data_IF_248308558933
#
_entry.id   IF_248308558933
#
_cell.length_a   1.000
_cell.length_b   1.000
_cell.length_c   1.000
_cell.angle_alpha   90.00
_cell.angle_beta   90.00
_cell.angle_gamma   90.00
#
_symmetry.space_group_name_H-M   'P 1'
#
loop_
_entity.id
_entity.type
_entity.pdbx_description
1 polymer ?
#
# COMPACT_ATOMS: atom_id res chain seq x y z
N UNK A 1 39.66 71.79 -43.85
CA UNK A 1 38.92 70.54 -43.83
C UNK A 1 38.45 70.15 -42.18
N UNK A 2 37.05 69.40 -42.41
CA UNK A 2 36.84 68.24 -41.16
C UNK A 2 35.69 68.53 -40.28
N UNK A 3 34.80 69.82 -40.41
CA UNK A 3 33.76 69.91 -39.74
C UNK A 3 32.51 68.64 -40.31
N UNK A 4 32.32 68.91 -41.62
CA UNK A 4 31.12 68.18 -42.10
C UNK A 4 31.33 66.34 -42.07
N UNK A 5 32.71 66.55 -42.25
CA UNK A 5 33.30 65.43 -42.14
C UNK A 5 32.85 64.64 -40.95
N UNK A 6 33.49 64.59 -40.08
CA UNK A 6 33.41 64.25 -38.80
C UNK A 6 32.01 63.95 -38.45
N UNK A 7 30.75 65.03 -38.75
CA UNK A 7 29.86 64.13 -38.17
C UNK A 7 28.88 63.10 -39.41
N UNK A 8 29.66 62.91 -40.40
CA UNK A 8 29.29 62.01 -41.43
C UNK A 8 29.94 60.61 -40.68
N UNK A 9 31.11 60.83 -40.28
CA UNK A 9 32.16 59.72 -39.74
C UNK A 9 31.23 59.00 -38.21
N UNK A 10 31.11 59.80 -37.72
CA UNK A 10 30.19 59.82 -36.50
C UNK A 10 28.62 59.09 -36.60
N UNK A 11 27.99 59.36 -37.79
CA UNK A 11 26.61 58.89 -37.70
C UNK A 11 27.00 57.36 -38.44
N UNK A 12 28.32 57.40 -39.29
CA UNK A 12 28.98 55.78 -39.81
C UNK A 12 28.94 55.30 -38.33
N UNK A 13 29.90 55.30 -37.52
CA UNK A 13 29.94 54.33 -36.10
C UNK A 13 28.75 54.48 -35.53
N UNK A 14 28.13 55.21 -35.23
CA UNK A 14 26.54 54.96 -34.46
C UNK A 14 25.37 53.84 -35.17
N UNK A 15 25.68 53.97 -36.90
CA UNK A 15 25.23 52.87 -37.60
C UNK A 15 25.71 51.82 -37.43
N UNK A 16 27.31 51.81 -38.10
CA UNK A 16 27.91 50.40 -37.42
C UNK A 16 27.57 49.62 -35.93
N UNK A 17 27.62 50.50 -34.90
CA UNK A 17 28.02 50.06 -33.53
C UNK A 17 26.13 49.35 -33.21
N UNK A 18 25.49 50.08 -33.88
CA UNK A 18 23.88 49.75 -33.19
C UNK A 18 23.50 48.91 -34.06
N UNK A 19 23.96 48.30 -35.45
CA UNK A 19 23.62 47.12 -36.03
C UNK A 19 25.06 46.09 -35.37
N UNK A 20 25.97 46.27 -35.11
CA UNK A 20 26.56 45.23 -34.38
C UNK A 20 26.24 44.52 -32.85
N UNK A 21 25.44 45.92 -31.83
CA UNK A 21 24.66 45.53 -30.78
C UNK A 21 23.52 44.36 -31.11
N UNK A 22 22.42 44.83 -32.36
CA UNK A 22 21.72 44.07 -32.61
C UNK A 22 22.47 42.45 -33.42
N UNK A 23 23.01 42.91 -33.65
CA UNK A 23 23.75 41.40 -34.20
C UNK A 23 24.21 40.20 -33.61
N UNK A 24 24.82 40.94 -32.37
CA UNK A 24 26.04 40.54 -31.10
C UNK A 24 25.15 39.91 -30.38
N UNK A 25 23.64 40.43 -30.21
CA UNK A 25 23.09 39.72 -28.86
C UNK A 25 22.05 38.31 -29.05
N UNK A 26 23.02 37.24 -28.77
CA UNK A 26 22.05 35.80 -28.81
C UNK A 26 20.80 36.51 -28.52
N UNK A 27 19.72 36.07 -29.44
CA UNK A 27 18.22 35.88 -29.01
C UNK A 27 17.97 34.42 -28.13
N UNK A 28 18.56 34.56 -27.05
CA UNK A 28 18.12 33.96 -25.56
C UNK A 28 16.44 33.57 -25.79
N UNK A 29 15.98 32.99 -26.14
CA UNK A 29 14.80 32.15 -26.02
C UNK A 29 14.27 32.19 -24.84
N UNK A 30 13.78 32.67 -24.14
CA UNK A 30 12.97 32.53 -22.90
C UNK A 30 11.97 31.07 -21.99
N UNK A 31 12.12 30.21 -23.18
CA UNK A 31 11.37 29.87 -22.92
C UNK A 31 11.54 27.83 -23.34
N UNK A 32 13.08 27.77 -23.78
CA UNK A 32 13.80 26.44 -24.05
C UNK A 32 12.96 25.35 -22.77
N UNK A 33 11.82 25.35 -22.14
CA UNK A 33 11.39 24.21 -21.27
C UNK A 33 12.36 22.62 -21.88
N UNK A 34 13.64 22.35 -21.09
CA UNK A 34 13.46 20.86 -21.52
C UNK A 34 12.19 20.02 -21.39
N UNK A 35 12.27 19.57 -22.43
CA UNK A 35 10.49 18.39 -22.60
C UNK A 35 10.91 17.21 -22.21
N UNK A 36 10.90 17.06 -21.11
CA UNK A 36 11.03 15.97 -20.44
C UNK A 36 10.00 14.38 -20.78
N UNK A 37 10.38 13.73 -22.01
CA UNK A 37 9.64 12.64 -22.28
C UNK A 37 9.57 11.55 -21.53
N UNK A 38 8.41 11.19 -20.81
CA UNK A 38 7.89 10.21 -20.09
C UNK A 38 7.56 8.57 -20.94
N UNK A 39 8.30 7.96 -20.44
CA UNK A 39 8.08 6.64 -21.44
C UNK A 39 7.23 5.66 -20.93
N UNK A 40 6.43 5.88 -19.71
CA UNK A 40 4.79 5.12 -19.18
C UNK A 40 4.55 5.83 -18.88
N UNK A 41 2.85 5.60 -18.83
CA UNK A 41 2.24 6.38 -18.35
C UNK A 41 1.03 6.12 -17.03
N UNK A 42 1.52 4.73 -16.14
CA UNK A 42 1.25 4.04 -15.05
C UNK A 42 2.33 3.03 -14.95
N UNK A 43 1.95 3.37 -13.37
CA UNK A 43 2.81 2.28 -12.35
C UNK A 43 1.83 0.95 -11.48
N UNK A 44 2.21 0.21 -12.09
CA UNK A 44 1.33 -1.02 -11.00
C UNK A 44 1.82 -0.93 -9.01
N UNK A 45 0.99 -0.97 -8.60
CA UNK A 45 1.35 -0.75 -7.43
C UNK A 45 0.95 -2.16 -6.49
N UNK A 46 1.56 -2.71 -5.35
CA UNK A 46 1.31 -4.16 -4.64
C UNK A 46 -0.06 -4.86 -4.37
N UNK A 47 -0.56 -3.68 -4.55
CA UNK A 47 -2.14 -3.82 -4.30
C UNK A 47 -3.32 -4.94 -5.78
N UNK A 48 -1.96 -3.93 -6.46
CA UNK A 48 -2.74 -4.28 -7.73
C UNK A 48 -3.68 -3.44 -8.81
N UNK A 49 -3.50 -2.05 -8.35
CA UNK A 49 -4.21 -0.82 -8.41
C UNK A 49 -2.99 -0.03 -9.46
N UNK A 50 -3.29 1.03 -9.80
CA UNK A 50 -2.07 2.01 -10.91
C UNK A 50 -2.36 2.85 -10.40
N UNK A 51 -1.32 3.96 -10.00
CA UNK A 51 -0.92 4.91 -9.92
C UNK A 51 -0.36 6.11 -11.48
N UNK A 52 -0.93 7.49 -11.69
CA UNK A 52 -0.38 8.01 -12.42
C UNK A 52 0.94 8.75 -12.40
N UNK A 53 1.81 9.21 -13.24
CA UNK A 53 2.71 10.58 -12.93
C UNK A 53 1.97 11.58 -12.28
N UNK A 54 2.80 12.07 -11.54
CA UNK A 54 2.98 13.47 -10.77
C UNK A 54 4.02 14.23 -11.13
N UNK A 55 3.73 15.42 -11.81
CA UNK A 55 4.65 16.18 -12.39
C UNK A 55 5.08 16.55 -13.30
N UNK A 56 6.25 17.65 -13.45
CA UNK A 56 7.22 17.31 -14.57
C UNK A 56 8.51 16.48 -14.82
N UNK A 57 8.88 16.00 -13.42
CA UNK A 57 10.23 15.22 -13.58
C UNK A 57 9.69 13.57 -13.86
N UNK A 58 7.92 13.22 -14.02
CA UNK A 58 7.79 12.12 -14.44
C UNK A 58 7.70 10.90 -13.24
N UNK A 59 7.38 12.29 -12.18
CA UNK A 59 7.83 11.27 -10.70
C UNK A 59 6.25 10.16 -10.57
N UNK A 60 5.78 9.06 -9.89
CA UNK A 60 4.80 8.73 -10.06
C UNK A 60 4.02 9.24 -8.74
N UNK A 61 2.82 9.18 -8.46
CA UNK A 61 2.16 9.34 -7.15
C UNK A 61 2.51 8.24 -6.71
N UNK A 62 2.48 8.59 -4.66
CA UNK A 62 2.74 7.08 -3.63
C UNK A 62 1.16 6.50 -4.31
N UNK A 63 1.71 4.85 -4.20
CA UNK A 63 0.79 4.42 -3.97
C UNK A 63 -0.26 4.06 -2.85
N UNK A 64 -1.39 4.17 -2.98
CA UNK A 64 -2.28 4.23 -2.28
C UNK A 64 -1.77 3.40 -0.35
N UNK A 65 -2.09 3.59 0.54
CA UNK A 65 -1.34 2.77 1.69
C UNK A 65 -3.10 2.20 1.77
N UNK A 66 -2.71 0.39 0.99
CA UNK A 66 -3.84 -0.90 1.44
C UNK A 66 -5.17 -0.06 1.19
N UNK A 67 -5.97 0.82 0.54
CA UNK A 67 -7.52 0.24 0.26
C UNK A 67 -7.60 -0.53 -0.51
N UNK A 68 -6.47 -1.02 -1.13
CA UNK A 68 -6.94 -1.37 -2.58
C UNK A 68 -7.10 -2.81 -3.10
N UNK A 69 -6.81 -3.58 -1.86
CA UNK A 69 -7.43 -5.00 -2.02
C UNK A 69 -7.57 -5.25 0.00
N UNK A 70 -8.82 -5.46 -0.13
CA UNK A 70 -9.75 -5.21 0.42
C UNK A 70 -9.45 -6.42 2.00
N UNK A 71 -8.58 -7.09 2.50
CA UNK A 71 -7.96 -7.82 3.41
C UNK A 71 -7.31 -7.43 4.20
N UNK A 72 -7.86 -7.76 5.41
CA UNK A 72 -7.68 -6.96 7.11
C UNK A 72 -6.88 -8.48 7.60
N UNK A 73 -5.67 -7.62 8.63
CA UNK A 73 -5.02 -9.37 8.93
C UNK A 73 -5.37 -8.77 10.75
N UNK A 74 -6.78 -9.37 11.45
CA UNK A 74 -6.76 -9.22 13.03
C UNK A 74 -5.86 -10.48 13.67
N UNK A 75 -5.29 -9.76 14.46
CA UNK A 75 -4.12 -10.68 15.62
C UNK A 75 -5.24 -10.48 17.08
N UNK A 76 -5.59 -11.58 18.13
CA UNK A 76 -6.10 -11.47 19.53
C UNK A 76 -6.07 -12.52 19.69
N UNK A 77 -5.98 -12.41 21.09
CA UNK A 77 -6.00 -13.42 22.11
C UNK A 77 -7.42 -14.15 22.53
N UNK A 78 -7.49 -15.24 23.45
CA UNK A 78 -8.85 -15.59 23.76
C UNK A 78 -9.77 -14.84 24.88
N UNK A 79 -10.58 -14.34 25.03
CA UNK A 79 -11.70 -13.45 25.65
C UNK A 79 -11.13 -12.09 25.28
N UNK A 80 -10.28 -11.76 24.31
CA UNK A 80 -10.38 -10.52 23.49
C UNK A 80 -10.57 -10.17 22.55
N UNK A 81 -11.06 -8.88 22.26
CA UNK A 81 -11.68 -8.13 21.13
C UNK A 81 -11.08 -7.82 19.86
N UNK A 82 -10.56 -8.58 18.43
CA UNK A 82 -10.01 -7.41 17.83
C UNK A 82 -11.09 -7.12 16.51
N UNK A 83 -10.64 -5.69 16.16
CA UNK A 83 -11.68 -4.93 15.59
C UNK A 83 -10.89 -4.46 13.84
N UNK A 84 -11.44 -4.92 12.62
CA UNK A 84 -11.10 -4.97 11.20
C UNK A 84 -11.38 -3.65 11.14
N UNK A 85 -10.76 -2.82 9.64
CA UNK A 85 -11.22 -2.08 8.81
C UNK A 85 -12.53 -2.34 8.30
N UNK A 86 -13.51 -3.09 8.75
CA UNK A 86 -14.59 -3.29 8.05
C UNK A 86 -15.58 -3.38 9.03
N UNK A 87 -15.30 -2.30 10.38
CA UNK A 87 -16.05 -2.52 11.51
C UNK A 87 -16.97 -4.03 12.25
N UNK A 88 -16.16 -4.97 12.05
CA UNK A 88 -16.15 -6.82 11.96
C UNK A 88 -15.61 -6.33 13.37
N UNK A 89 -16.09 -7.09 14.57
CA UNK A 89 -15.60 -7.21 15.85
C UNK A 89 -15.27 -8.61 15.92
N UNK A 90 -14.06 -9.49 16.57
CA UNK A 90 -13.67 -10.86 16.04
C UNK A 90 -13.82 -11.21 17.93
N UNK A 91 -13.70 -12.33 18.21
CA UNK A 91 -14.01 -12.17 20.05
C UNK A 91 -13.97 -13.88 20.08
N UNK A 92 -12.76 -14.43 20.21
CA UNK A 92 -12.58 -15.55 20.08
C UNK A 92 -13.12 -16.21 21.84
N UNK A 93 -13.89 -17.47 21.86
CA UNK A 93 -14.05 -17.84 22.89
C UNK A 93 -13.58 -18.83 23.23
N UNK A 94 -13.61 -19.94 22.95
CA UNK A 94 -13.16 -20.87 23.68
C UNK A 94 -12.41 -22.20 22.35
N UNK A 95 -11.53 -22.91 22.51
CA UNK A 95 -10.39 -23.64 21.65
C UNK A 95 -11.45 -25.44 21.87
N UNK A 96 -11.90 -25.08 20.62
CA UNK A 96 -13.05 -26.49 20.62
C UNK A 96 -12.03 -28.04 20.36
N UNK A 97 -10.86 -27.55 19.67
CA UNK A 97 -9.99 -28.66 19.11
C UNK A 97 -8.90 -27.79 18.57
N UNK A 98 -7.22 -28.84 18.97
CA UNK A 98 -6.26 -27.96 18.83
C UNK A 98 -5.63 -29.45 18.67
N UNK A 99 -5.75 -30.07 17.44
CA UNK A 99 -4.91 -31.44 17.15
C UNK A 99 -3.50 -31.01 16.25
N UNK A 100 -2.90 -29.33 16.15
CA UNK A 100 -2.02 -29.36 15.37
C UNK A 100 -0.63 -29.72 15.81
N UNK A 101 -0.34 -30.37 14.51
CA UNK A 101 1.17 -31.37 14.96
C UNK A 101 2.27 -30.81 15.14
N UNK A 102 2.85 -31.62 16.63
CA UNK A 102 3.95 -30.28 17.29
C UNK A 102 4.91 -30.48 16.56
N UNK A 103 6.11 -29.45 16.06
CA UNK A 103 6.96 -29.16 15.90
C UNK A 103 8.19 -30.20 15.62
N UNK A 104 8.07 -30.92 17.00
CA UNK A 104 9.25 -31.61 17.48
C UNK A 104 8.76 -32.90 17.24
N UNK A 105 7.83 -33.56 16.68
CA UNK A 105 7.17 -34.50 16.09
C UNK A 105 6.85 -34.70 14.79
N UNK A 106 6.74 -36.08 14.25
CA UNK A 106 6.36 -36.04 12.51
C UNK A 106 5.14 -36.88 12.85
N UNK A 107 3.69 -36.07 12.25
CA UNK A 107 2.72 -36.60 12.14
C UNK A 107 2.17 -37.03 10.97
N UNK A 108 1.76 -38.31 10.71
CA UNK A 108 0.78 -39.05 9.76
C UNK A 108 0.18 -38.11 8.78
N UNK A 109 -0.66 -37.40 9.82
CA UNK A 109 -1.97 -36.55 9.45
C UNK A 109 -1.88 -34.94 9.80
N UNK A 110 -2.40 -34.32 8.98
CA UNK A 110 -2.62 -33.03 9.41
C UNK A 110 -3.62 -32.98 10.05
N UNK A 111 -3.27 -32.09 11.69
CA UNK A 111 -3.98 -31.85 12.43
C UNK A 111 -4.77 -30.42 12.09
N UNK A 112 -5.58 -29.88 13.14
CA UNK A 112 -6.46 -28.99 13.09
C UNK A 112 -6.04 -28.21 14.30
N UNK A 113 -6.95 -26.52 14.08
CA UNK A 113 -8.12 -26.27 15.13
C UNK A 113 -8.99 -25.83 15.09
N UNK A 114 -9.70 -25.56 16.01
CA UNK A 114 -11.25 -25.29 15.71
C UNK A 114 -11.40 -24.58 16.71
N UNK A 115 -12.04 -23.20 16.71
CA UNK A 115 -12.45 -22.64 17.89
C UNK A 115 -13.78 -21.81 17.40
N UNK A 116 -14.15 -21.17 18.54
CA UNK A 116 -15.92 -20.62 18.58
C UNK A 116 -15.64 -19.00 18.71
N UNK A 117 -15.53 -18.11 17.86
CA UNK A 117 -15.45 -17.34 17.78
C UNK A 117 -17.15 -16.20 17.98
N UNK A 118 -16.83 -15.50 18.91
CA UNK A 118 -18.46 -14.28 18.77
C UNK A 118 -17.46 -13.10 18.01
N UNK A 119 -18.82 -13.25 16.35
CA UNK A 119 -18.69 -12.00 15.54
C UNK A 119 -19.54 -11.24 15.74
N UNK A 120 -19.34 -9.57 15.89
CA UNK A 120 -20.19 -8.58 15.86
C UNK A 120 -19.76 -7.84 14.51
N UNK A 121 -20.72 -7.43 14.33
CA UNK A 121 -20.88 -6.64 12.52
C UNK A 121 -21.95 -5.61 13.25
N UNK A 122 -22.06 -4.54 11.76
CA UNK A 122 -23.39 -3.74 11.87
C UNK A 122 -24.81 -4.12 11.87
N UNK A 123 -25.11 -5.75 11.44
CA UNK A 123 -26.33 -5.80 11.27
C UNK A 123 -26.77 -6.81 12.64
N UNK A 124 -25.27 -7.18 13.79
CA UNK A 124 -26.33 -8.37 14.82
C UNK A 124 -24.53 -9.05 15.35
N UNK A 125 -25.36 -9.88 16.72
CA UNK A 125 -24.22 -10.37 16.92
C UNK A 125 -24.40 -11.97 17.07
N UNK A 126 -23.43 -12.28 16.36
CA UNK A 126 -23.14 -14.12 16.26
C UNK A 126 -22.39 -15.53 16.84
N UNK A 127 -22.27 -16.30 16.71
CA UNK A 127 -21.17 -17.13 17.50
C UNK A 127 -21.01 -18.05 16.61
N UNK A 128 -19.45 -18.20 15.34
CA UNK A 128 -19.13 -19.09 14.77
C UNK A 128 -18.25 -19.88 15.14
N UNK A 129 -18.21 -21.43 14.44
CA UNK A 129 -16.86 -21.92 14.54
C UNK A 129 -15.93 -21.80 13.33
N UNK A 130 -14.71 -21.12 13.76
CA UNK A 130 -13.50 -21.36 12.90
C UNK A 130 -13.08 -22.33 12.54
N UNK A 131 -12.57 -22.90 11.64
CA UNK A 131 -11.47 -24.07 11.32
C UNK A 131 -10.52 -23.15 10.64
N UNK A 132 -8.83 -23.89 11.31
CA UNK A 132 -8.07 -23.35 10.68
C UNK A 132 -7.70 -23.54 9.08
N UNK A 133 -7.35 -22.30 8.64
CA UNK A 133 -7.83 -22.56 7.06
C UNK A 133 -8.61 -22.63 6.17
N UNK A 134 -9.95 -22.67 6.92
CA UNK A 134 -11.90 -22.47 6.40
C UNK A 134 -11.94 -20.67 6.59
N UNK A 135 -12.60 -20.73 5.06
CA UNK A 135 -12.70 -19.41 5.39
C UNK A 135 -15.06 -19.31 5.60
N UNK A 136 -14.76 -18.81 6.38
CA UNK A 136 -16.51 -18.61 6.57
C UNK A 136 -17.23 -17.44 5.46
N UNK A 137 -17.94 -17.37 4.88
CA UNK A 137 -18.74 -16.15 4.33
C UNK A 137 -19.80 -15.53 5.31
N UNK A 138 -19.32 -14.37 5.37
CA UNK A 138 -20.13 -13.56 6.19
C UNK A 138 -21.39 -12.62 5.53
N UNK A 139 -21.81 -11.69 5.83
CA UNK A 139 -23.00 -10.75 4.64
C UNK A 139 -21.79 -9.82 4.00
N UNK A 140 -21.00 -9.10 4.70
CA UNK A 140 -20.18 -7.86 4.32
C UNK A 140 -18.68 -8.68 4.29
N UNK A 141 -18.12 -9.60 4.52
CA UNK A 141 -17.07 -10.16 4.75
C UNK A 141 -16.58 -11.54 4.38
N UNK A 142 -15.61 -12.19 4.08
CA UNK A 142 -15.07 -13.28 3.84
C UNK A 142 -14.19 -13.43 5.22
N UNK A 143 -13.93 -14.10 6.23
CA UNK A 143 -13.32 -14.67 7.55
C UNK A 143 -12.70 -15.66 7.46
N UNK A 144 -11.18 -15.74 7.16
CA UNK A 144 -10.27 -17.18 7.57
C UNK A 144 -9.67 -16.89 8.59
N UNK A 145 -9.66 -17.73 9.38
CA UNK A 145 -8.78 -18.44 10.08
C UNK A 145 -7.34 -18.85 9.66
N UNK A 146 -6.50 -17.52 9.67
CA UNK A 146 -4.73 -17.99 9.50
C UNK A 146 -3.86 -18.57 9.51
N UNK A 147 -3.70 -18.40 10.75
CA UNK A 147 -2.85 -18.84 11.74
C UNK A 147 -3.36 -18.50 13.18
N UNK A 148 -2.79 -20.32 14.23
CA UNK A 148 -2.56 -19.56 15.87
C UNK A 148 -1.83 -20.08 16.24
N UNK A 149 -1.18 -19.50 17.13
CA UNK A 149 -0.14 -18.91 17.92
C UNK A 149 -0.49 -19.43 19.38
N UNK A 150 0.82 -19.80 19.65
CA UNK A 150 1.64 -20.43 19.39
C UNK A 150 2.00 -21.97 18.71
N UNK A 151 3.00 -22.03 17.79
CA UNK A 151 2.84 -23.43 17.57
C UNK A 151 3.06 -24.29 18.36
N UNK A 152 2.48 -25.42 18.36
CA UNK A 152 2.38 -26.83 19.47
C UNK A 152 3.95 -27.16 19.70
N UNK A 153 4.38 -27.57 20.78
CA UNK A 153 5.02 -28.75 21.37
C UNK A 153 4.92 -29.63 21.68
N UNK A 154 5.66 -30.80 22.15
CA UNK A 154 5.59 -32.31 22.90
C UNK A 154 5.63 -31.83 24.36
N UNK A 155 5.05 -31.83 24.93
CA UNK A 155 5.20 -31.74 26.81
C UNK A 155 4.89 -30.24 27.02
N UNK A 156 4.45 -29.57 26.20
CA UNK A 156 4.55 -27.89 26.70
C UNK A 156 2.64 -27.84 26.21
N UNK A 157 1.84 -27.81 27.29
CA UNK A 157 0.83 -27.80 26.93
C UNK A 157 0.64 -26.20 26.88
N UNK A 158 -0.31 -25.75 25.40
CA UNK A 158 -0.69 -24.39 25.41
C UNK A 158 -2.05 -24.02 26.53
N UNK A 159 -1.58 -23.34 27.36
CA UNK A 159 -2.65 -22.41 28.34
C UNK A 159 -3.24 -21.57 27.82
N UNK A 160 -4.79 -21.19 27.49
CA UNK A 160 -5.92 -20.38 27.41
C UNK A 160 -5.00 -18.87 26.78
N UNK A 161 -4.49 -18.27 27.88
CA UNK A 161 -3.85 -17.05 27.81
C UNK A 161 -3.11 -17.05 26.49
N UNK A 162 -1.78 -17.70 26.10
CA UNK A 162 -0.99 -18.24 25.45
C UNK A 162 -1.96 -18.14 24.10
N UNK A 163 -2.72 -18.67 23.57
CA UNK A 163 -3.77 -18.57 21.88
C UNK A 163 -3.39 -17.14 21.39
N UNK A 164 -2.81 -17.13 20.24
CA UNK A 164 -3.15 -16.18 19.28
C UNK A 164 -4.15 -16.42 18.22
N UNK A 165 -4.85 -16.01 17.64
CA UNK A 165 -5.06 -16.01 16.26
C UNK A 165 -5.32 -14.76 15.67
N UNK A 166 -5.03 -15.73 14.61
CA UNK A 166 -4.84 -14.45 13.10
C UNK A 166 -5.80 -15.00 12.24
N UNK A 167 -6.67 -13.77 11.86
CA UNK A 167 -7.68 -13.85 10.95
C UNK A 167 -7.78 -13.04 10.52
N UNK A 168 -7.13 -13.43 8.64
CA UNK A 168 -8.18 -13.07 7.60
C UNK A 168 -9.46 -12.33 7.32
N UNK A 169 -9.55 -11.34 7.30
CA UNK A 169 -11.00 -10.72 7.14
C UNK A 169 -11.02 -9.88 5.24
N UNK A 170 -11.32 -10.38 4.11
CA UNK A 170 -11.68 -9.86 3.03
C UNK A 170 -12.97 -9.67 2.98
N UNK A 171 -13.03 -8.59 2.23
CA UNK A 171 -14.69 -8.02 1.94
C UNK A 171 -15.02 -8.92 0.86
N UNK A 172 -16.67 -9.08 0.83
CA UNK A 172 -16.99 -9.75 -0.41
C UNK A 172 -17.36 -8.71 -1.49
#
# INVERSE_FOLDING_TARGET
>A
MTKPFIFAVLGLIIIAGGAYVVYAKPFTLPWAEERVVCTADAQQCPDGSYVGRTGPNCEFASCPQAVGAEKDVVTVGIGQTGESILDIKITPLEVLEDSRCPIDVQCIQAGTVRLRAQMVDGMGTGTEIFTLGQTITGEVASITLLEVKPARESGSPVTNSQYQFVFEVTKR
#
